data_IF_842076928931
#
_entry.id   IF_842076928931
#
_cell.length_a   1.000
_cell.length_b   1.000
_cell.length_c   1.000
_cell.angle_alpha   90.00
_cell.angle_beta   90.00
_cell.angle_gamma   90.00
#
_symmetry.space_group_name_H-M   'P 1'
#
loop_
_entity.id
_entity.type
_entity.pdbx_description
1 polymer ?
#
# COMPACT_ATOMS: atom_id res chain seq x y z
N UNK A 1 -23.21 15.46 3.22
CA UNK A 1 -25.40 15.91 2.58
C UNK A 1 -25.09 14.52 2.66
N UNK A 2 -26.85 14.23 3.44
CA UNK A 2 -27.56 12.89 3.14
C UNK A 2 -28.69 13.17 2.09
N UNK A 3 -28.67 11.97 1.23
CA UNK A 3 -29.86 12.14 0.73
C UNK A 3 -30.96 11.64 1.52
N UNK A 4 -32.05 12.21 1.27
CA UNK A 4 -33.33 11.20 2.01
C UNK A 4 -34.43 10.72 1.32
N UNK A 5 -34.29 10.46 -0.22
CA UNK A 5 -35.52 9.98 -1.01
C UNK A 5 -34.41 8.41 -1.26
N UNK A 6 -34.93 7.51 -0.63
CA UNK A 6 -34.70 5.89 -0.78
C UNK A 6 -34.21 5.53 -2.86
N UNK A 7 -35.23 5.80 -2.92
CA UNK A 7 -34.79 5.68 -4.77
C UNK A 7 -34.19 6.72 -4.83
N UNK A 8 -33.23 7.81 -5.05
CA UNK A 8 -32.42 8.79 -5.17
C UNK A 8 -31.29 8.04 -4.65
N UNK A 9 -31.07 7.32 -3.39
CA UNK A 9 -30.30 7.18 -2.97
C UNK A 9 -29.59 5.61 -3.52
N UNK A 10 -30.79 4.91 -3.54
CA UNK A 10 -30.20 3.49 -4.44
C UNK A 10 -29.41 3.76 -6.08
N UNK A 11 -30.05 4.79 -6.97
CA UNK A 11 -29.42 5.43 -7.82
C UNK A 11 -27.93 5.81 -7.85
N UNK A 12 -27.92 6.56 -6.96
CA UNK A 12 -26.41 7.08 -6.46
C UNK A 12 -25.60 6.45 -6.07
N UNK A 13 -26.16 4.72 -5.43
CA UNK A 13 -24.97 4.51 -5.13
C UNK A 13 -24.70 2.86 -6.27
N UNK A 14 -25.64 2.47 -7.31
CA UNK A 14 -25.44 2.34 -8.11
C UNK A 14 -24.53 2.96 -9.15
N UNK A 15 -24.70 4.21 -9.13
CA UNK A 15 -23.81 5.11 -10.06
C UNK A 15 -22.44 5.04 -9.64
N UNK A 16 -22.02 5.05 -8.20
CA UNK A 16 -20.73 5.40 -7.22
C UNK A 16 -20.21 4.37 -7.71
N UNK A 17 -20.91 2.44 -7.77
CA UNK A 17 -20.32 1.68 -8.18
C UNK A 17 -20.20 1.01 -9.12
N UNK A 18 -20.76 1.80 -10.36
CA UNK A 18 -20.16 1.89 -11.50
C UNK A 18 -18.94 2.70 -12.13
N UNK A 19 -19.18 3.91 -11.36
CA UNK A 19 -17.55 4.65 -11.04
C UNK A 19 -16.56 3.60 -10.33
N UNK A 20 -17.10 3.25 -9.69
CA UNK A 20 -15.71 2.45 -8.90
C UNK A 20 -15.04 1.19 -9.57
N UNK A 21 -15.74 0.72 -10.94
CA UNK A 21 -15.59 -0.57 -11.39
C UNK A 21 -14.64 0.11 -12.50
N UNK A 22 -15.02 1.09 -13.22
CA UNK A 22 -14.32 2.15 -13.99
C UNK A 22 -13.09 2.34 -13.73
N UNK A 23 -13.04 3.17 -12.58
CA UNK A 23 -11.58 3.07 -11.70
C UNK A 23 -10.56 2.06 -11.64
N UNK A 24 -11.51 1.41 -11.22
CA UNK A 24 -10.68 0.28 -10.79
C UNK A 24 -9.81 -0.75 -12.23
N UNK A 25 -10.75 -0.70 -13.29
CA UNK A 25 -9.92 -0.82 -14.71
C UNK A 25 -8.97 0.03 -14.83
N UNK A 26 -9.35 1.13 -14.78
CA UNK A 26 -8.36 2.16 -15.42
C UNK A 26 -7.09 2.06 -14.68
N UNK A 27 -6.78 1.89 -13.37
CA UNK A 27 -5.90 1.46 -12.35
C UNK A 27 -5.05 -0.18 -12.62
N UNK A 28 -5.96 -0.80 -13.12
CA UNK A 28 -5.45 -1.66 -13.22
C UNK A 28 -4.31 -1.88 -14.40
N UNK A 29 -4.89 -1.60 -15.59
CA UNK A 29 -4.52 -1.18 -16.78
C UNK A 29 -2.98 -0.45 -16.46
N UNK A 30 -3.08 0.49 -15.94
CA UNK A 30 -2.02 1.64 -16.08
C UNK A 30 -1.12 0.96 -14.89
N UNK A 31 -1.64 -0.07 -13.93
CA UNK A 31 0.10 -0.86 -13.43
C UNK A 31 0.53 -1.99 -13.69
N UNK A 32 -0.54 -2.45 -15.10
CA UNK A 32 -0.01 -3.64 -15.77
C UNK A 32 1.23 -2.48 -17.14
N UNK A 33 0.74 -2.22 -17.33
CA UNK A 33 1.54 -0.86 -18.82
C UNK A 33 2.70 -0.41 -17.69
N UNK A 34 2.84 0.26 -16.32
CA UNK A 34 3.99 0.94 -15.86
C UNK A 34 5.21 -0.78 -15.06
N UNK A 35 4.47 -2.00 -14.85
CA UNK A 35 5.41 -2.78 -14.76
C UNK A 35 5.97 -3.64 -15.64
N UNK A 36 5.19 -3.95 -17.14
CA UNK A 36 5.81 -3.99 -18.43
C UNK A 36 6.83 -2.94 -18.66
N UNK A 37 6.49 -1.61 -18.54
CA UNK A 37 7.64 -0.65 -18.55
C UNK A 37 9.13 -1.42 -17.92
N UNK A 38 9.06 -1.43 -16.55
CA UNK A 38 10.26 -1.71 -15.16
C UNK A 38 10.95 -2.84 -15.94
N UNK A 39 10.23 -3.69 -16.32
CA UNK A 39 10.75 -5.17 -16.61
C UNK A 39 11.68 -4.82 -17.91
N UNK A 40 10.97 -4.40 -18.74
CA UNK A 40 11.34 -4.18 -20.58
C UNK A 40 12.54 -3.33 -20.21
N UNK A 41 12.61 -2.00 -19.32
CA UNK A 41 13.81 -1.03 -19.52
C UNK A 41 14.93 -2.01 -18.63
N UNK A 42 14.46 -2.97 -17.63
CA UNK A 42 15.45 -2.92 -16.43
C UNK A 42 15.40 -2.22 -15.02
N UNK A 43 13.96 -1.60 -14.87
CA UNK A 43 14.23 -0.80 -14.16
C UNK A 43 14.22 -1.10 -13.00
N UNK A 44 13.68 -2.51 -12.51
CA UNK A 44 13.60 -3.14 -11.34
C UNK A 44 14.44 -2.59 -10.47
N UNK A 45 15.95 -2.80 -11.20
CA UNK A 45 17.45 -2.69 -10.41
C UNK A 45 17.62 -1.19 -9.62
N UNK A 46 16.73 -0.26 -9.89
CA UNK A 46 17.02 1.53 -9.46
C UNK A 46 16.59 1.32 -8.36
N UNK A 47 17.13 2.21 -7.76
CA UNK A 47 16.76 2.70 -6.39
C UNK A 47 15.74 3.50 -6.33
N UNK A 48 15.39 3.88 -7.52
CA UNK A 48 14.08 4.79 -7.43
C UNK A 48 13.45 4.29 -8.83
N UNK A 49 12.12 4.80 -9.22
CA UNK A 49 11.49 4.36 -10.09
C UNK A 49 10.63 5.61 -10.79
N UNK A 50 11.07 5.96 -11.60
CA UNK A 50 10.27 7.01 -12.45
C UNK A 50 9.40 7.01 -13.68
N UNK A 51 8.13 6.75 -13.71
CA UNK A 51 7.51 6.31 -14.84
C UNK A 51 6.87 7.25 -15.32
N UNK A 52 6.03 7.71 -16.58
CA UNK A 52 5.12 8.58 -16.95
C UNK A 52 5.12 8.19 -18.37
N UNK A 53 3.57 8.43 -18.81
CA UNK A 53 2.99 8.51 -20.28
C UNK A 53 1.80 9.21 -20.57
N UNK A 54 2.13 9.27 -22.07
CA UNK A 54 0.66 10.25 -22.36
C UNK A 54 -0.74 9.57 -21.90
N UNK A 55 -1.61 10.28 -21.69
CA UNK A 55 -2.73 9.83 -21.33
C UNK A 55 -3.03 8.92 -20.38
N UNK A 56 -2.28 9.06 -18.96
CA UNK A 56 -2.25 8.34 -17.91
C UNK A 56 -2.88 9.32 -16.85
N UNK A 57 -4.29 8.67 -16.41
CA UNK A 57 -4.94 9.53 -15.85
C UNK A 57 -4.63 10.15 -14.56
N UNK A 58 -4.59 11.46 -14.44
CA UNK A 58 -4.21 12.31 -13.25
C UNK A 58 -5.15 12.06 -12.00
N UNK A 59 -5.99 11.66 -11.86
CA UNK A 59 -6.90 11.16 -10.53
C UNK A 59 -6.20 9.74 -10.03
N UNK A 60 -5.47 8.93 -10.59
CA UNK A 60 -5.04 7.76 -10.23
C UNK A 60 -3.70 7.39 -10.51
N UNK A 61 -3.01 8.07 -10.91
CA UNK A 61 -1.38 8.01 -10.82
C UNK A 61 -0.83 7.99 -9.74
N UNK A 62 -1.47 8.59 -8.25
CA UNK A 62 -0.97 8.64 -6.80
C UNK A 62 -1.76 7.07 -6.41
N UNK A 63 -2.45 6.60 -6.99
CA UNK A 63 -2.53 4.94 -6.60
C UNK A 63 -1.76 3.68 -6.90
N UNK A 64 -1.63 3.96 -8.23
CA UNK A 64 -0.59 3.02 -9.12
C UNK A 64 1.01 3.68 -8.45
N UNK A 65 1.18 4.93 -8.43
CA UNK A 65 2.47 4.68 -7.37
C UNK A 65 2.91 4.46 -6.01
N UNK A 66 1.59 4.41 -5.37
CA UNK A 66 1.48 3.70 -3.70
C UNK A 66 1.74 2.19 -4.06
N UNK A 67 1.28 1.26 -4.88
CA UNK A 67 1.00 0.26 -5.23
C UNK A 67 2.16 -0.02 -5.80
N UNK A 68 3.15 0.18 -6.58
CA UNK A 68 4.81 0.53 -7.08
C UNK A 68 5.67 0.37 -5.82
N UNK A 69 5.39 0.83 -4.83
CA UNK A 69 6.04 2.33 -3.85
C UNK A 69 6.14 0.84 -3.00
N UNK A 70 4.81 -0.06 -2.78
CA UNK A 70 4.77 -1.19 -1.76
C UNK A 70 5.32 -2.23 -2.62
N UNK A 71 5.17 -2.76 -3.70
CA UNK A 71 5.79 -3.71 -4.15
C UNK A 71 7.33 -3.71 -4.44
N UNK A 72 7.55 -2.94 -4.81
CA UNK A 72 9.28 -2.48 -5.50
C UNK A 72 9.59 -2.19 -3.67
N UNK A 73 9.08 -1.78 -2.35
CA UNK A 73 10.02 -1.48 -1.22
C UNK A 73 10.73 -0.32 -1.64
N UNK A 74 10.86 1.19 -2.55
CA UNK A 74 11.40 2.07 -3.29
C UNK A 74 11.00 3.15 -3.25
N UNK A 75 11.46 4.39 -3.23
CA UNK A 75 10.66 5.76 -4.22
C UNK A 75 10.01 5.61 -6.00
N UNK A 76 8.99 6.06 -6.00
CA UNK A 76 8.02 5.91 -6.96
C UNK A 76 7.64 7.27 -7.26
N UNK A 77 7.98 7.86 -8.84
CA UNK A 77 6.98 8.80 -9.52
C UNK A 77 6.25 8.24 -10.07
N UNK A 78 4.80 8.63 -10.47
CA UNK A 78 4.17 7.97 -11.88
C UNK A 78 3.57 9.15 -12.05
N UNK A 79 3.43 10.01 -13.55
CA UNK A 79 3.07 10.83 -14.01
C UNK A 79 2.22 10.87 -15.21
N UNK A 80 1.19 11.08 -15.28
CA UNK A 80 0.59 11.34 -16.72
C UNK A 80 0.66 12.30 -17.63
N UNK A 81 0.66 12.58 -18.70
CA UNK A 81 0.90 13.42 -19.61
C UNK A 81 -0.30 13.94 -20.45
N UNK A 82 -0.59 15.11 -20.79
CA UNK A 82 -1.15 15.78 -21.81
C UNK A 82 -0.75 16.80 -22.28
N UNK A 83 -0.78 16.73 -24.03
CA UNK A 83 0.04 18.04 -24.66
C UNK A 83 1.60 18.30 -24.27
N UNK A 84 2.25 17.05 -23.58
CA UNK A 84 3.82 17.60 -23.58
C UNK A 84 3.76 17.95 -21.97
N UNK A 85 2.74 18.30 -21.05
CA UNK A 85 2.79 18.58 -19.54
C UNK A 85 2.07 17.36 -19.11
N UNK A 86 2.73 17.26 -17.63
CA UNK A 86 2.40 16.18 -16.97
C UNK A 86 2.50 16.56 -15.38
N UNK A 87 1.14 15.87 -14.72
CA UNK A 87 1.26 16.00 -13.93
C UNK A 87 1.44 14.76 -12.80
N UNK A 88 2.12 14.57 -11.48
CA UNK A 88 2.56 12.93 -11.34
C UNK A 88 2.31 12.51 -9.52
N UNK A 89 2.38 12.03 -9.32
CA UNK A 89 2.38 11.80 -7.75
C UNK A 89 3.43 10.65 -7.34
N UNK A 90 4.27 11.10 -6.03
CA UNK A 90 5.88 10.54 -5.80
C UNK A 90 5.18 9.33 -4.26
N UNK A 91 5.53 8.59 -4.08
CA UNK A 91 5.39 7.80 -3.06
C UNK A 91 6.72 7.07 -2.78
N UNK A 92 6.72 6.44 -1.48
CA UNK A 92 7.52 6.05 -0.72
C UNK A 92 7.29 4.64 0.05
N UNK A 93 8.22 3.96 0.53
CA UNK A 93 8.34 3.21 1.73
C UNK A 93 8.18 4.09 3.11
N UNK A 94 7.82 3.77 3.85
CA UNK A 94 7.86 5.08 5.76
C UNK A 94 9.28 4.85 5.94
N UNK A 95 9.50 6.35 5.85
CA UNK A 95 11.10 7.19 6.08
C UNK A 95 11.09 7.36 5.12
N UNK A 96 11.00 6.96 4.03
CA UNK A 96 11.39 8.25 2.45
C UNK A 96 11.52 9.30 3.02
N UNK A 97 12.38 10.48 2.23
CA UNK A 97 12.70 11.65 2.52
C UNK A 97 12.22 11.96 0.85
N UNK A 98 10.89 11.85 0.83
CA UNK A 98 10.68 11.99 -0.90
C UNK A 98 10.47 14.00 -1.22
N UNK A 99 10.03 14.56 -0.04
CA UNK A 99 10.80 16.24 -0.68
C UNK A 99 11.97 16.41 -0.38
N UNK A 100 12.78 15.90 -0.21
CA UNK A 100 14.40 16.10 0.02
C UNK A 100 14.76 15.82 -1.34
N UNK A 101 14.47 14.77 -1.72
CA UNK A 101 14.68 13.92 -2.92
C UNK A 101 14.49 15.12 -3.99
N UNK A 102 13.09 15.47 -4.39
CA UNK A 102 12.37 16.19 -5.10
C UNK A 102 13.63 17.40 -5.08
N UNK A 103 13.57 17.88 -4.07
CA UNK A 103 14.22 19.66 -3.78
C UNK A 103 15.77 18.57 -4.58
N UNK A 104 16.28 18.41 -4.65
CA UNK A 104 17.24 17.62 -5.38
C UNK A 104 17.43 17.14 -6.76
N UNK A 105 15.91 16.91 -7.05
CA UNK A 105 15.17 16.78 -8.47
C UNK A 105 15.29 17.86 -9.03
N UNK A 106 14.82 19.21 -8.68
CA UNK A 106 13.84 19.97 -8.87
C UNK A 106 14.21 21.41 -10.33
N UNK A 107 15.85 20.35 -11.13
CA UNK A 107 16.26 21.11 -12.33
C UNK A 107 15.20 20.44 -13.52
N UNK A 108 14.70 19.30 -13.31
CA UNK A 108 14.02 18.47 -14.29
C UNK A 108 12.52 18.59 -13.66
N UNK A 109 11.79 19.52 -13.42
CA UNK A 109 10.61 19.87 -12.65
C UNK A 109 10.25 21.33 -12.73
N UNK A 110 8.68 21.83 -13.12
CA UNK A 110 7.94 22.85 -13.18
C UNK A 110 8.12 23.19 -11.61
N UNK A 111 7.11 22.21 -11.06
CA UNK A 111 6.84 22.35 -9.50
C UNK A 111 6.84 21.20 -8.92
N UNK A 112 6.55 21.37 -7.66
CA UNK A 112 6.70 20.07 -6.83
C UNK A 112 5.51 20.38 -5.36
N UNK A 113 5.51 19.34 -4.75
CA UNK A 113 5.17 19.69 -3.05
C UNK A 113 4.12 19.00 -2.47
N UNK A 114 4.50 18.79 -1.73
CA UNK A 114 3.91 17.48 -0.32
C UNK A 114 4.86 17.73 1.42
N UNK A 115 4.88 16.22 1.33
CA UNK A 115 5.33 16.14 2.71
C UNK A 115 6.82 14.89 2.43
N UNK A 116 7.30 14.23 3.62
CA UNK A 116 8.07 13.49 3.28
C UNK A 116 7.61 12.06 3.07
N UNK A 117 6.51 11.32 3.21
CA UNK A 117 5.80 10.60 2.73
C UNK A 117 5.06 10.43 1.30
N UNK A 118 4.70 11.58 1.03
CA UNK A 118 3.76 11.94 -0.38
C UNK A 118 3.81 12.68 -0.83
N UNK A 119 3.96 13.22 -2.14
CA UNK A 119 4.28 14.41 -2.89
C UNK A 119 3.80 14.24 -4.01
N UNK A 120 3.26 15.23 -4.75
CA UNK A 120 3.10 15.30 -6.07
C UNK A 120 4.01 16.48 -6.94
N UNK A 121 4.14 16.38 -8.29
CA UNK A 121 5.42 17.04 -9.00
C UNK A 121 4.28 17.43 -10.48
N UNK A 122 4.85 18.62 -11.08
CA UNK A 122 4.25 18.81 -11.96
C UNK A 122 5.75 19.59 -13.33
N UNK A 123 6.20 18.47 -14.28
CA UNK A 123 7.20 18.47 -15.33
C UNK A 123 6.68 18.57 -16.64
N UNK A 124 7.54 18.69 -17.30
CA UNK A 124 7.35 18.43 -19.29
C UNK A 124 7.99 16.54 -19.50
N UNK A 125 7.52 16.17 -20.54
CA UNK A 125 7.25 14.99 -21.07
C UNK A 125 8.88 15.05 -21.46
N UNK A 126 9.42 16.05 -21.67
CA UNK A 126 11.42 16.17 -22.47
C UNK A 126 11.99 16.38 -21.28
N UNK A 127 11.78 16.32 -20.11
CA UNK A 127 12.41 16.15 -18.89
C UNK A 127 12.41 14.79 -18.27
N UNK A 128 11.22 13.88 -19.00
CA UNK A 128 10.81 12.53 -17.94
C UNK A 128 12.47 12.16 -17.67
N UNK A 129 13.29 12.22 -18.66
CA UNK A 129 14.51 11.25 -18.67
C UNK A 129 15.63 11.85 -17.44
N UNK A 130 15.53 13.47 -17.51
CA UNK A 130 16.58 13.90 -16.81
C UNK A 130 15.92 13.82 -14.96
N UNK A 131 15.03 13.71 -15.02
CA UNK A 131 13.99 13.31 -13.68
C UNK A 131 14.46 11.85 -13.39
N UNK A 132 14.47 10.96 -14.10
CA UNK A 132 14.83 9.58 -14.01
C UNK A 132 15.82 9.45 -12.85
N UNK A 133 17.36 10.09 -13.92
CA UNK A 133 18.55 10.19 -13.64
C UNK A 133 18.75 10.98 -12.59
N UNK A 134 17.92 12.16 -12.14
CA UNK A 134 18.16 12.98 -11.03
C UNK A 134 17.62 12.25 -9.61
N UNK A 135 16.63 11.99 -9.86
CA UNK A 135 15.94 11.08 -8.57
C UNK A 135 16.24 9.86 -8.58
N UNK A 136 16.52 9.08 -9.42
CA UNK A 136 17.41 7.80 -8.78
C UNK A 136 19.01 8.49 -7.91
N UNK A 137 19.63 9.45 -8.27
CA UNK A 137 21.18 9.86 -7.91
C UNK A 137 20.28 10.29 -6.29
N UNK A 138 19.52 11.26 -6.10
CA UNK A 138 18.81 11.41 -4.92
C UNK A 138 18.71 9.95 -4.09
N UNK A 139 17.99 9.33 -4.37
CA UNK A 139 17.56 8.01 -3.64
C UNK A 139 18.56 7.08 -3.53
N UNK A 140 19.98 7.39 -4.20
CA UNK A 140 20.82 6.94 -3.67
C UNK A 140 21.76 7.48 -2.54
N UNK A 141 21.49 8.66 -2.65
CA UNK A 141 22.48 9.55 -1.30
C UNK A 141 20.99 9.66 -0.35
N UNK A 142 20.34 9.32 -0.58
CA UNK A 142 19.39 9.34 0.44
C UNK A 142 19.80 8.65 1.77
N UNK A 143 19.71 8.54 3.23
CA UNK A 143 19.37 7.88 3.99
C UNK A 143 18.84 6.74 3.75
N UNK A 144 19.16 5.34 3.91
CA UNK A 144 18.73 4.26 4.04
C UNK A 144 16.94 4.50 4.79
N UNK A 145 16.02 3.99 3.71
CA UNK A 145 13.96 4.52 5.18
C UNK A 145 14.42 3.65 6.25
N UNK A 146 14.13 4.59 7.30
CA UNK A 146 14.03 3.86 8.51
C UNK A 146 13.21 2.90 8.20
N UNK A 147 13.57 1.54 8.71
CA UNK A 147 13.13 0.29 8.62
C UNK A 147 12.00 0.52 9.24
N UNK A 148 10.16 -0.33 8.84
CA UNK A 148 9.19 -0.04 9.69
C UNK A 148 9.90 -0.70 10.89
N UNK A 149 10.86 -1.20 11.33
CA UNK A 149 10.87 -2.06 12.61
C UNK A 149 11.86 -1.59 13.91
N UNK A 150 12.35 -0.31 13.24
CA UNK A 150 13.18 0.75 14.69
C UNK A 150 12.50 2.00 15.42
N UNK A 151 11.06 1.84 15.34
CA UNK A 151 10.01 2.99 16.16
C UNK A 151 9.98 1.68 16.97
N UNK A 152 9.71 1.57 18.18
CA UNK A 152 9.79 0.69 19.36
C UNK A 152 8.05 0.41 19.40
N UNK A 153 7.44 0.22 18.96
CA UNK A 153 5.97 -0.69 18.65
C UNK A 153 6.35 -1.90 19.67
N UNK A 154 5.54 -1.59 20.96
CA UNK A 154 5.76 -2.44 21.52
C UNK A 154 4.50 -3.34 20.97
N UNK A 155 5.03 -4.61 20.49
CA UNK A 155 4.37 -5.85 19.93
C UNK A 155 3.94 -6.49 20.90
N UNK A 156 2.79 -6.89 21.69
CA UNK A 156 2.23 -7.30 22.33
C UNK A 156 1.47 -9.19 21.54
N UNK A 157 2.70 -9.89 22.48
CA UNK A 157 2.94 -11.59 21.93
C UNK A 157 1.54 -11.99 23.00
N UNK A 158 0.69 -12.07 21.77
CA UNK A 158 -1.00 -12.81 22.49
C UNK A 158 -0.66 -14.31 22.64
N UNK A 159 -0.95 -15.02 24.23
CA UNK A 159 -0.91 -16.22 23.77
C UNK A 159 -1.98 -16.65 22.79
N UNK A 160 -2.38 -17.73 22.71
CA UNK A 160 -3.58 -18.56 21.20
C UNK A 160 -4.58 -18.50 22.01
N UNK A 161 -5.05 -18.49 23.35
CA UNK A 161 -5.92 -18.62 24.37
C UNK A 161 -6.50 -17.78 24.62
N UNK A 162 -6.07 -16.62 24.21
CA UNK A 162 -6.33 -15.25 24.90
C UNK A 162 -6.85 -14.00 23.90
N UNK A 163 -6.46 -14.62 22.41
CA UNK A 163 -7.04 -13.74 21.44
C UNK A 163 -7.97 -13.28 21.39
N UNK A 164 -9.50 -13.75 21.70
CA UNK A 164 -10.43 -12.90 20.98
C UNK A 164 -10.84 -11.94 23.01
N UNK A 165 -10.33 -12.25 24.01
CA UNK A 165 -10.01 -11.59 25.44
C UNK A 165 -9.29 -10.29 24.91
N UNK A 166 -8.19 -10.59 24.50
CA UNK A 166 -7.28 -9.19 23.48
C UNK A 166 -7.81 -8.60 22.63
N UNK A 167 -8.69 -9.24 21.78
CA UNK A 167 -9.79 -8.38 20.82
C UNK A 167 -10.37 -7.36 21.83
N UNK A 168 -11.38 -7.72 22.36
CA UNK A 168 -12.31 -7.15 22.98
C UNK A 168 -11.67 -5.67 23.95
N UNK A 169 -10.46 -6.45 24.87
CA UNK A 169 -10.09 -5.41 25.22
C UNK A 169 -9.34 -4.05 24.30
N UNK A 170 -8.97 -4.55 23.22
CA UNK A 170 -8.45 -3.57 21.97
C UNK A 170 -9.70 -2.47 21.45
N UNK A 171 -10.99 -3.15 21.79
CA UNK A 171 -12.32 -2.03 21.17
C UNK A 171 -12.35 -1.23 21.93
N UNK A 172 -11.84 -1.24 23.61
CA UNK A 172 -11.86 0.09 24.77
C UNK A 172 -11.23 0.58 24.05
N UNK A 173 -10.00 0.42 23.09
CA UNK A 173 -9.10 2.36 23.20
C UNK A 173 -9.66 2.53 21.90
N UNK A 174 -10.55 2.52 21.20
CA UNK A 174 -11.43 3.05 20.23
C UNK A 174 -11.53 4.44 20.61
N UNK A 175 -11.54 5.74 20.03
CA UNK A 175 -10.93 5.65 18.63
C UNK A 175 -9.72 5.80 18.65
N UNK A 176 -9.04 5.02 17.50
CA UNK A 176 -7.68 4.44 16.85
C UNK A 176 -7.67 5.47 16.03
N UNK A 177 -6.51 6.18 15.55
CA UNK A 177 -5.98 6.89 14.48
C UNK A 177 -4.87 7.15 14.31
N UNK A 178 -4.31 8.26 13.11
CA UNK A 178 -3.01 8.53 13.29
C UNK A 178 -1.96 8.80 14.03
N UNK A 179 -2.03 9.54 14.83
CA UNK A 179 -2.07 9.78 16.35
C UNK A 179 -1.60 8.74 17.34
N UNK A 180 -2.72 8.06 17.41
CA UNK A 180 -3.29 6.83 18.21
C UNK A 180 -3.29 5.48 17.72
N UNK A 181 -2.42 5.01 16.90
CA UNK A 181 -2.53 3.91 15.87
C UNK A 181 -3.18 2.88 17.21
N UNK A 182 -3.74 2.10 16.77
CA UNK A 182 -4.29 0.79 17.49
C UNK A 182 -2.96 -0.48 17.88
N UNK A 183 -2.69 -0.80 18.93
CA UNK A 183 -1.54 -1.67 19.23
C UNK A 183 -1.42 -2.78 18.38
N UNK A 184 -0.27 -3.50 17.88
CA UNK A 184 0.05 -4.42 17.19
C UNK A 184 0.49 -5.76 17.68
N UNK A 185 -0.44 -6.71 17.37
CA UNK A 185 0.09 -7.81 18.08
C UNK A 185 0.84 -8.74 17.29
N UNK A 186 2.31 -9.51 17.78
CA UNK A 186 2.31 -10.33 17.68
C UNK A 186 2.44 -11.90 17.79
N UNK A 187 1.76 -12.96 16.54
CA UNK A 187 1.27 -14.55 16.91
C UNK A 187 2.43 -15.24 16.10
N UNK A 188 2.76 -16.28 16.42
CA UNK A 188 3.07 -17.49 15.95
C UNK A 188 2.06 -18.78 15.57
N UNK A 189 1.80 -18.45 14.34
CA UNK A 189 1.17 -19.54 13.90
C UNK A 189 1.41 -20.96 12.77
N UNK A 190 0.56 -21.52 12.29
CA UNK A 190 1.31 -22.46 10.71
C UNK A 190 0.25 -21.79 9.81
N UNK A 191 0.62 -21.59 8.89
CA UNK A 191 0.14 -21.26 7.80
C UNK A 191 -1.43 -22.41 6.97
N UNK A 192 -2.61 -22.65 6.83
CA UNK A 192 -3.19 -23.76 6.49
C UNK A 192 -3.66 -23.72 4.80
N UNK A 193 -3.78 -22.04 4.63
CA UNK A 193 -4.18 -21.98 3.81
C UNK A 193 -3.55 -20.41 3.24
N UNK A 194 -2.77 -19.97 2.44
CA UNK A 194 -1.98 -18.64 1.61
C UNK A 194 -2.67 -18.78 0.03
N UNK A 195 -3.24 -17.61 -0.24
CA UNK A 195 -3.86 -17.33 -1.53
C UNK A 195 -4.03 -15.71 -1.50
N UNK A 196 -3.46 -15.52 -3.12
CA UNK A 196 -3.41 -14.11 -3.46
C UNK A 196 -4.91 -14.18 -3.92
N UNK A 197 -5.32 -12.85 -3.79
CA UNK A 197 -7.06 -12.24 -3.78
C UNK A 197 -6.81 -11.14 -4.66
N UNK A 198 -8.00 -10.87 -5.39
CA UNK A 198 -7.98 -9.65 -6.09
C UNK A 198 -7.37 -8.35 -5.46
N UNK A 199 -6.61 -7.58 -6.55
CA UNK A 199 -5.85 -6.33 -6.31
C UNK A 199 -4.16 -6.47 -5.91
N UNK A 200 -4.04 -7.73 -5.29
CA UNK A 200 -2.47 -8.07 -5.12
C UNK A 200 -2.33 -8.35 -3.79
N UNK A 201 -4.06 -8.57 -2.69
CA UNK A 201 -3.57 -9.16 -1.45
C UNK A 201 -3.49 -10.08 -1.34
N UNK A 202 -3.24 -10.48 -0.14
CA UNK A 202 -2.62 -12.08 0.91
C UNK A 202 -3.93 -12.40 1.72
N UNK A 203 -4.23 -13.43 1.55
CA UNK A 203 -5.60 -14.17 2.30
C UNK A 203 -4.54 -15.31 2.79
N UNK A 204 -4.86 -15.52 4.07
CA UNK A 204 -4.14 -16.51 4.82
C UNK A 204 -5.20 -17.07 5.61
N UNK A 205 -5.14 -18.22 6.03
CA UNK A 205 -5.89 -18.82 7.18
C UNK A 205 -4.60 -19.38 7.74
N UNK A 206 -4.72 -18.95 9.39
CA UNK A 206 -3.24 -19.24 10.37
C UNK A 206 -4.14 -20.74 11.45
N UNK A 207 -3.66 -21.44 11.55
CA UNK A 207 -3.48 -22.28 12.42
C UNK A 207 -2.91 -22.31 13.67
N UNK A 208 -3.31 -21.41 15.23
CA UNK A 208 -2.80 -21.65 16.09
C UNK A 208 -2.35 -22.09 17.11
N UNK A 209 -2.45 -22.53 18.18
CA UNK A 209 -2.00 -23.69 19.74
C UNK A 209 -3.79 -24.10 19.43
N UNK A 210 -3.54 -25.61 19.72
CA UNK A 210 -5.27 -25.88 19.97
C UNK A 210 -6.25 -25.84 19.16
N UNK A 211 -5.55 -26.03 17.67
CA UNK A 211 -6.21 -25.79 16.19
C UNK A 211 -7.43 -24.76 16.17
N UNK A 212 -7.17 -23.81 16.19
CA UNK A 212 -7.57 -22.45 16.59
C UNK A 212 -7.65 -21.96 14.71
N UNK A 213 -8.29 -20.92 14.72
CA UNK A 213 -8.04 -20.56 13.36
C UNK A 213 -8.48 -19.21 13.16
N UNK A 214 -7.84 -18.52 12.57
CA UNK A 214 -7.77 -17.03 12.43
C UNK A 214 -7.32 -16.42 11.23
N UNK A 215 -8.54 -15.91 10.61
CA UNK A 215 -8.25 -15.43 9.38
C UNK A 215 -7.49 -14.06 9.15
N UNK A 216 -6.39 -13.91 8.26
CA UNK A 216 -5.13 -12.63 8.13
C UNK A 216 -5.13 -12.15 7.13
N UNK A 217 -5.27 -11.05 6.47
CA UNK A 217 -5.58 -10.22 5.43
C UNK A 217 -4.01 -8.97 5.23
N UNK A 218 -3.26 -9.20 4.43
CA UNK A 218 -1.98 -8.36 4.49
C UNK A 218 -2.40 -7.91 2.72
N UNK A 219 -2.20 -6.58 3.18
CA UNK A 219 -2.50 -5.74 1.88
C UNK A 219 -0.96 -5.72 0.97
N UNK A 220 -1.83 -5.83 -0.65
CA UNK A 220 -0.28 -6.23 -1.32
C UNK A 220 1.08 -6.99 -1.50
N UNK A 221 0.71 -8.06 -0.42
CA UNK A 221 1.36 -9.21 -0.03
C UNK A 221 0.81 -10.59 -0.56
N UNK A 222 0.47 -10.31 -1.79
CA UNK A 222 -0.26 -11.58 -2.49
C UNK A 222 0.90 -11.79 -3.40
N UNK A 223 1.89 -11.63 -3.97
CA UNK A 223 2.88 -11.98 -4.28
C UNK A 223 3.90 -13.56 -3.18
N UNK A 224 3.74 -13.28 -1.92
CA UNK A 224 4.34 -14.18 -1.19
C UNK A 224 3.19 -15.49 -0.67
N UNK A 225 1.77 -15.77 -1.51
CA UNK A 225 1.68 -16.79 -1.32
C UNK A 225 2.29 -18.07 -1.46
N UNK A 226 2.73 -18.08 -2.58
CA UNK A 226 3.17 -19.51 -2.46
C UNK A 226 4.47 -19.72 -1.79
N UNK A 227 4.90 -19.00 -0.72
CA UNK A 227 6.23 -19.10 0.11
C UNK A 227 5.67 -19.44 1.29
N UNK A 228 4.35 -19.33 1.53
CA UNK A 228 4.00 -19.46 2.98
C UNK A 228 3.22 -20.26 3.40
N UNK A 229 2.69 -21.31 2.59
CA UNK A 229 1.57 -22.39 2.25
C UNK A 229 2.35 -23.46 3.42
N UNK A 230 1.86 -24.24 4.55
CA UNK A 230 2.36 -25.54 5.20
C UNK A 230 3.61 -25.13 6.22
N UNK A 231 4.24 -23.59 5.96
CA UNK A 231 5.04 -23.44 7.25
C UNK A 231 4.46 -22.35 8.48
N UNK A 232 5.53 -22.42 9.43
CA UNK A 232 5.34 -21.35 10.61
C UNK A 232 5.59 -20.45 10.26
N UNK A 233 5.10 -19.68 10.83
CA UNK A 233 5.14 -18.32 10.62
C UNK A 233 5.16 -17.08 11.95
N UNK A 234 6.32 -16.76 12.09
CA UNK A 234 5.92 -15.27 13.37
C UNK A 234 5.42 -14.06 12.29
N UNK A 235 4.15 -13.37 12.79
CA UNK A 235 3.62 -12.09 12.35
C UNK A 235 3.13 -11.61 13.05
N UNK A 236 3.19 -9.99 12.82
CA UNK A 236 2.26 -9.04 13.45
C UNK A 236 1.58 -8.25 12.71
N UNK A 237 0.75 -7.39 13.42
CA UNK A 237 -0.44 -6.77 12.86
C UNK A 237 -1.40 -6.36 13.67
N UNK A 238 -2.63 -5.77 13.24
CA UNK A 238 -3.38 -5.51 13.50
C UNK A 238 -4.64 -6.46 13.79
N UNK A 239 -5.65 -6.58 15.15
CA UNK A 239 -6.69 -7.55 15.35
C UNK A 239 -7.77 -6.56 14.66
N UNK A 240 -8.88 -7.14 13.96
CA UNK A 240 -10.02 -6.26 13.48
C UNK A 240 -10.99 -7.38 13.39
N UNK A 241 -12.49 -7.02 13.53
CA UNK A 241 -13.64 -7.45 13.45
C UNK A 241 -13.36 -7.88 11.66
N UNK A 242 -14.05 -9.19 11.82
CA UNK A 242 -13.75 -9.45 9.95
C UNK A 242 -15.56 -9.31 9.20
N UNK A 243 -15.21 -8.22 8.72
CA UNK A 243 -16.66 -7.67 7.99
C UNK A 243 -17.49 -8.18 6.91
N UNK A 244 -16.61 -9.46 6.53
CA UNK A 244 -16.75 -10.35 5.34
C UNK A 244 -17.52 -11.56 6.09
N UNK A 245 -17.39 -12.47 7.12
CA UNK A 245 -18.08 -13.44 7.84
C UNK A 245 -18.71 -12.64 8.70
N UNK A 246 -19.15 -11.39 9.06
CA UNK A 246 -19.79 -10.88 10.22
C UNK A 246 -19.61 -11.76 11.62
N UNK A 247 -20.77 -10.87 12.70
CA UNK A 247 -21.09 -11.38 13.73
C UNK A 247 -19.23 -11.32 14.70
N UNK A 248 -18.94 -12.17 15.58
CA UNK A 248 -17.68 -12.14 16.27
C UNK A 248 -16.53 -12.58 15.55
N UNK A 249 -16.41 -12.95 14.42
CA UNK A 249 -15.59 -12.94 13.78
C UNK A 249 -14.36 -11.66 13.71
N UNK A 250 -13.42 -12.68 13.96
CA UNK A 250 -11.81 -11.58 14.23
C UNK A 250 -11.17 -11.91 13.11
N UNK A 251 -9.71 -11.00 12.72
CA UNK A 251 -8.89 -11.43 11.39
C UNK A 251 -7.70 -10.65 12.03
N UNK A 252 -7.07 -10.83 11.50
CA UNK A 252 -5.66 -9.84 11.79
C UNK A 252 -5.34 -9.51 10.67
N UNK A 253 -5.09 -8.02 10.68
CA UNK A 253 -4.77 -7.17 9.28
C UNK A 253 -3.60 -7.12 9.48
N UNK A 254 -2.65 -7.99 8.78
CA UNK A 254 -0.91 -8.57 8.45
C UNK A 254 -0.34 -6.87 8.44
N UNK A 255 0.67 -6.64 8.98
CA UNK A 255 1.46 -5.78 8.51
C UNK A 255 2.57 -6.52 7.98
N UNK A 256 3.29 -7.28 8.78
CA UNK A 256 4.60 -8.04 8.35
C UNK A 256 4.92 -9.33 9.24
N UNK A 257 5.57 -10.29 8.16
CA UNK A 257 6.33 -11.28 8.70
C UNK A 257 7.57 -10.66 9.63
N UNK A 258 7.88 -11.68 10.44
CA UNK A 258 9.09 -11.35 11.58
C UNK A 258 10.25 -12.59 11.32
#
# INVERSE_FOLDING_TARGET
MIERSPERAYALALEAEELSQQRRAVQDRMLAEAEEEIEAQGYASRSALVLGREGWNHGIVGIVAGRLASKYERPVIVAGFENGHGRGSVRGPKGSRLYDMLAQSSAALVRFGGHQAAAGVELRAAELASLRELFEHAAQSAPAPLSSGEGDQLLWVVPDDELFRVQADLELLEPCGAENPAPAVALRARVVSAREVSGGHLKLELELGRGQRLGAFGPLLGHRAGEQLGTEVAVSGRLRRDAYRGGNAIELKLERFL
#
